data_IF_907300586304
#
_entry.id   IF_907300586304
#
_cell.length_a   1.000
_cell.length_b   1.000
_cell.length_c   1.000
_cell.angle_alpha   90.00
_cell.angle_beta   90.00
_cell.angle_gamma   90.00
#
_symmetry.space_group_name_H-M   'P 1'
#
loop_
_entity.id
_entity.type
_entity.pdbx_description
1 polymer ?
#
# COMPACT_ATOMS: atom_id res chain seq x y z
N UNK A 1 19.55 -15.40 -24.47
CA UNK A 1 19.71 -15.46 -23.63
C UNK A 1 20.62 -14.97 -22.75
N UNK A 2 20.29 -14.24 -21.58
CA UNK A 2 21.44 -12.55 -21.31
C UNK A 2 22.40 -13.37 -20.17
N UNK A 3 22.04 -14.32 -19.79
CA UNK A 3 23.64 -14.93 -18.14
C UNK A 3 23.63 -16.59 -18.28
N UNK A 4 23.20 -17.26 -18.94
CA UNK A 4 23.39 -18.60 -18.99
C UNK A 4 22.73 -19.14 -17.48
N UNK A 5 21.99 -18.38 -16.69
CA UNK A 5 21.64 -19.03 -15.32
C UNK A 5 20.40 -19.56 -15.30
N UNK A 6 19.42 -20.74 -14.78
CA UNK A 6 18.25 -21.47 -14.35
C UNK A 6 17.34 -20.13 -13.94
N UNK A 7 16.62 -19.99 -14.11
CA UNK A 7 15.14 -19.39 -13.01
C UNK A 7 15.34 -19.87 -12.00
N UNK A 8 15.24 -21.39 -11.71
CA UNK A 8 15.79 -22.12 -10.30
C UNK A 8 16.89 -21.66 -9.81
N UNK A 9 17.91 -20.98 -10.42
CA UNK A 9 19.47 -20.47 -9.78
C UNK A 9 19.59 -19.30 -8.90
N UNK A 10 18.51 -18.72 -10.23
CA UNK A 10 18.06 -16.97 -9.79
C UNK A 10 17.12 -16.83 -8.59
N UNK A 11 16.76 -17.92 -8.51
CA UNK A 11 15.02 -17.71 -7.19
C UNK A 11 15.77 -18.53 -6.26
N UNK A 12 16.77 -19.15 -6.03
CA UNK A 12 17.44 -19.96 -4.99
C UNK A 12 18.73 -18.86 -4.09
N UNK A 13 18.82 -17.96 -5.09
CA UNK A 13 19.74 -16.97 -4.91
C UNK A 13 19.52 -16.00 -4.17
N UNK A 14 18.08 -15.62 -4.62
CA UNK A 14 17.36 -13.89 -3.72
C UNK A 14 16.62 -14.51 -2.45
N UNK A 15 15.93 -16.08 -2.46
CA UNK A 15 15.56 -16.38 -1.67
C UNK A 15 15.91 -17.10 -0.68
N UNK A 16 17.37 -17.98 -0.81
CA UNK A 16 17.92 -18.52 0.33
C UNK A 16 19.33 -17.91 0.50
N UNK A 17 19.75 -17.40 -0.30
CA UNK A 17 21.22 -16.53 0.10
C UNK A 17 21.05 -15.05 0.94
N UNK A 18 20.19 -14.56 0.04
CA UNK A 18 19.77 -13.05 0.34
C UNK A 18 18.79 -12.57 1.43
N UNK A 19 18.10 -13.39 1.13
CA UNK A 19 16.30 -14.28 2.29
C UNK A 19 15.27 -12.63 1.83
N UNK A 20 15.72 -12.82 -0.07
CA UNK A 20 14.33 -11.71 -0.10
C UNK A 20 13.30 -12.21 -0.56
N UNK A 21 12.57 -11.38 -0.45
CA UNK A 21 10.95 -11.62 -0.82
C UNK A 21 10.40 -10.81 -1.41
N UNK A 22 9.30 -11.83 -2.18
CA UNK A 22 9.04 -10.92 -4.18
C UNK A 22 7.34 -10.61 -3.49
N UNK A 23 7.33 -9.58 -3.56
CA UNK A 23 6.04 -8.34 -2.63
C UNK A 23 5.00 -7.75 -3.65
N UNK A 24 4.09 -7.56 -3.62
CA UNK A 24 3.44 -6.71 -4.63
C UNK A 24 3.76 -4.68 -4.03
N UNK A 25 4.24 -4.19 -4.90
CA UNK A 25 4.40 -2.60 -4.78
C UNK A 25 3.49 -2.27 -4.22
N UNK A 26 3.10 -1.30 -3.06
CA UNK A 26 2.20 -0.88 -3.11
C UNK A 26 2.29 1.17 -2.74
N UNK A 27 1.32 2.04 -3.81
CA UNK A 27 1.68 3.19 -3.74
C UNK A 27 0.85 3.52 -2.34
N UNK A 28 2.12 4.50 -1.95
CA UNK A 28 1.83 5.41 -0.43
C UNK A 28 1.85 6.40 -0.47
N UNK A 29 0.74 7.44 -0.22
CA UNK A 29 0.57 9.06 -0.40
C UNK A 29 1.92 9.24 0.44
N UNK A 30 2.21 10.41 -0.45
CA UNK A 30 3.52 11.41 0.95
C UNK A 30 3.59 11.47 1.46
N UNK A 31 4.27 11.46 2.57
CA UNK A 31 4.17 11.35 4.07
C UNK A 31 4.53 12.36 4.78
N UNK A 32 4.43 14.01 3.90
CA UNK A 32 4.97 15.37 4.46
C UNK A 32 4.15 15.61 5.93
N UNK A 33 3.49 15.19 6.29
CA UNK A 33 2.26 15.44 7.42
C UNK A 33 1.77 14.83 8.33
N UNK A 34 2.65 14.06 8.98
CA UNK A 34 2.72 12.95 9.83
C UNK A 34 2.16 13.32 10.83
N UNK A 35 2.40 14.54 11.42
CA UNK A 35 1.72 15.08 12.79
C UNK A 35 0.36 15.48 12.51
N UNK A 36 0.15 16.32 11.29
CA UNK A 36 -1.20 16.77 11.33
C UNK A 36 -2.27 15.34 11.29
N UNK A 37 -1.68 14.77 10.51
CA UNK A 37 -2.55 13.35 10.06
C UNK A 37 -3.02 12.45 11.57
N UNK A 38 -1.90 12.39 12.40
CA UNK A 38 -2.19 11.95 13.91
C UNK A 38 -2.91 12.84 14.55
N UNK A 39 -2.73 14.50 14.28
CA UNK A 39 -3.69 15.36 15.67
C UNK A 39 -4.98 14.50 15.21
N UNK A 40 -5.23 15.42 13.70
CA UNK A 40 -6.75 14.50 13.15
C UNK A 40 -7.02 13.17 13.76
N UNK A 41 -6.21 12.18 13.50
CA UNK A 41 -6.51 10.67 14.06
C UNK A 41 -7.64 10.85 15.31
N UNK A 42 -6.67 11.86 16.57
CA UNK A 42 -7.10 11.75 17.65
C UNK A 42 -7.72 12.17 17.57
N UNK A 43 -8.49 13.44 17.32
CA UNK A 43 -9.24 14.39 17.36
C UNK A 43 -10.93 13.22 16.86
N UNK A 44 -10.80 13.52 15.83
CA UNK A 44 -12.07 12.16 15.07
C UNK A 44 -11.85 11.08 16.20
N UNK A 45 -11.01 10.49 16.41
CA UNK A 45 -11.50 9.15 17.59
C UNK A 45 -11.84 9.92 18.92
N UNK A 46 -12.06 10.69 19.41
CA UNK A 46 -12.48 11.09 20.90
C UNK A 46 -13.90 11.56 20.53
N UNK A 47 -14.11 12.40 19.28
CA UNK A 47 -15.68 12.59 18.65
C UNK A 47 -16.15 11.08 19.00
N UNK A 48 -15.81 9.90 17.98
CA UNK A 48 -16.30 8.66 17.65
C UNK A 48 -16.89 8.48 19.08
N UNK A 49 -15.56 8.13 19.93
CA UNK A 49 -15.83 7.81 21.13
C UNK A 49 -17.17 8.16 22.50
N UNK A 50 -17.38 9.46 22.08
CA UNK A 50 -17.70 10.30 22.93
C UNK A 50 -19.50 10.16 22.65
N UNK A 51 -19.77 10.09 21.18
CA UNK A 51 -21.22 9.84 20.74
C UNK A 51 -20.65 8.98 19.12
N UNK A 52 -20.83 7.78 19.03
CA UNK A 52 -20.47 7.14 17.66
C UNK A 52 -21.63 7.45 16.90
N UNK A 53 -22.97 7.51 17.44
CA UNK A 53 -24.12 7.44 16.87
C UNK A 53 -24.37 8.24 15.84
N UNK A 54 -24.24 9.49 16.41
CA UNK A 54 -23.91 10.84 16.02
C UNK A 54 -23.08 11.55 15.67
N UNK A 55 -21.57 11.13 15.20
CA UNK A 55 -20.53 10.76 14.47
C UNK A 55 -20.72 10.96 13.30
N UNK A 56 -21.13 9.33 13.26
CA UNK A 56 -21.62 9.11 11.77
C UNK A 56 -22.69 9.55 11.16
N UNK A 57 -23.85 9.65 11.42
CA UNK A 57 -24.58 10.32 11.46
C UNK A 57 -24.69 11.87 10.39
N UNK A 58 -23.89 12.66 10.90
CA UNK A 58 -23.27 13.74 10.35
C UNK A 58 -22.17 13.32 9.29
N UNK A 59 -21.53 12.58 9.45
CA UNK A 59 -20.59 12.14 8.13
C UNK A 59 -20.43 12.00 6.96
N UNK A 60 -19.95 13.12 6.33
CA UNK A 60 -20.33 12.69 4.75
C UNK A 60 -19.20 13.04 4.30
N UNK A 61 -18.93 12.12 3.66
CA UNK A 61 -17.31 11.85 2.40
C UNK A 61 -17.63 11.89 1.08
N UNK A 62 -17.30 12.22 0.15
CA UNK A 62 -16.71 12.11 -0.96
C UNK A 62 -15.43 12.26 -1.57
N UNK A 63 -15.45 11.67 -2.74
CA UNK A 63 -14.08 11.17 -3.43
C UNK A 63 -14.43 11.27 -4.87
N UNK A 64 -13.20 11.25 -5.60
CA UNK A 64 -13.08 11.01 -7.38
C UNK A 64 -12.01 9.92 -7.54
N UNK A 65 -12.74 8.92 -8.08
CA UNK A 65 -11.99 7.67 -8.77
C UNK A 65 -11.53 7.93 -10.65
N UNK A 66 -10.72 7.75 -10.67
CA UNK A 66 -10.44 8.41 -12.54
C UNK A 66 -10.82 6.64 -12.66
N UNK A 67 -11.64 6.39 -13.63
CA UNK A 67 -11.89 5.23 -14.03
C UNK A 67 -11.53 5.28 -15.82
N UNK A 68 -10.29 4.20 -15.25
CA UNK A 68 -9.87 4.31 -16.99
C UNK A 68 -10.14 3.03 -18.00
N UNK A 69 -9.83 3.07 -18.95
CA UNK A 69 -10.36 1.69 -20.11
C UNK A 69 -9.47 0.98 -19.98
N UNK A 70 -8.20 1.19 -19.61
CA UNK A 70 -6.81 0.23 -19.32
C UNK A 70 -5.86 0.10 -17.98
N UNK A 71 -5.92 -0.63 -17.53
CA UNK A 71 -5.08 -0.55 -16.09
C UNK A 71 -3.39 -1.21 -16.91
N UNK A 72 -2.45 -0.36 -17.03
CA UNK A 72 -0.88 -0.69 -17.30
C UNK A 72 -0.18 -1.69 -16.16
N UNK A 73 -0.76 -2.19 -15.00
CA UNK A 73 0.09 -3.17 -14.40
C UNK A 73 -1.20 -3.66 -13.18
N UNK A 74 -1.16 -5.08 -13.71
CA UNK A 74 -2.23 -5.17 -12.45
C UNK A 74 -1.09 -5.63 -10.82
N UNK A 75 -1.84 -5.89 -10.20
CA UNK A 75 -1.16 -6.25 -8.98
C UNK A 75 0.02 -7.43 -8.52
N UNK A 76 -0.42 -8.57 -9.61
CA UNK A 76 0.44 -9.74 -9.67
C UNK A 76 1.80 -9.35 -10.31
N UNK A 77 1.84 -8.29 -11.22
CA UNK A 77 2.41 -7.74 -12.53
C UNK A 77 3.67 -6.61 -11.37
N UNK A 78 2.85 -6.13 -10.43
CA UNK A 78 4.01 -5.10 -9.60
C UNK A 78 4.65 -5.21 -8.45
N UNK A 79 4.92 -7.04 -8.64
CA UNK A 79 5.61 -7.86 -7.54
C UNK A 79 7.39 -7.52 -7.97
N UNK A 80 7.64 -7.24 -6.72
CA UNK A 80 9.65 -5.91 -6.51
C UNK A 80 9.71 -7.13 -5.64
N UNK A 81 11.29 -7.96 -5.88
CA UNK A 81 11.67 -8.12 -4.71
C UNK A 81 12.36 -7.29 -3.72
N UNK A 82 11.94 -7.74 -2.31
CA UNK A 82 12.77 -7.14 -1.16
C UNK A 82 12.95 -7.42 -0.49
N UNK A 83 14.45 -6.81 -0.06
CA UNK A 83 15.49 -7.07 1.39
C UNK A 83 14.74 -7.28 2.68
#
# INVERSE_FOLDING_TARGET
DTVGISKSAVHRILTENLDMRKLCARWVPRLEQKQRRKDVSIECLAKFRSNKAEFLRRFITMDETWVHHFTPETKEQSKQWIE
#
